data_IF_634809957855
#
_entry.id   IF_634809957855
#
_cell.length_a   1.000
_cell.length_b   1.000
_cell.length_c   1.000
_cell.angle_alpha   90.00
_cell.angle_beta   90.00
_cell.angle_gamma   90.00
#
_symmetry.space_group_name_H-M   'P 1'
#
loop_
_entity.id
_entity.type
_entity.pdbx_description
1 polymer ?
#
# COMPACT_ATOMS: atom_id res chain seq x y z
N UNK A 1 -5.08 -15.92 20.38
CA UNK A 1 -4.47 -16.58 19.07
C UNK A 1 -5.34 -16.51 17.91
N UNK A 2 -6.21 -17.15 17.75
CA UNK A 2 -6.87 -17.48 16.18
C UNK A 2 -7.39 -15.78 15.90
N UNK A 3 -8.20 -15.31 16.68
CA UNK A 3 -9.03 -13.66 16.68
C UNK A 3 -7.27 -12.96 16.08
N UNK A 4 -5.90 -13.16 17.19
CA UNK A 4 -5.08 -12.16 16.20
C UNK A 4 -4.26 -12.34 15.37
N UNK A 5 -4.01 -13.42 14.54
CA UNK A 5 -3.83 -14.45 13.65
C UNK A 5 -5.15 -13.38 12.32
N UNK A 6 -6.15 -13.78 12.71
CA UNK A 6 -7.01 -12.97 11.93
C UNK A 6 -7.34 -11.86 11.61
N UNK A 7 -7.01 -10.93 12.50
CA UNK A 7 -7.12 -9.54 12.92
C UNK A 7 -5.60 -8.90 12.10
N UNK A 8 -4.29 -9.93 12.22
CA UNK A 8 -3.31 -9.57 11.79
C UNK A 8 -3.15 -9.71 10.38
N UNK A 9 -3.99 -10.67 9.76
CA UNK A 9 -4.22 -10.72 8.08
C UNK A 9 -5.27 -9.99 7.34
N UNK A 10 -6.04 -9.18 8.03
CA UNK A 10 -7.36 -8.88 7.96
C UNK A 10 -6.44 -7.08 7.79
N UNK A 11 -5.16 -6.61 8.44
CA UNK A 11 -4.47 -5.47 8.21
C UNK A 11 -3.75 -6.02 6.71
N UNK A 12 -3.18 -6.52 6.49
CA UNK A 12 -3.15 -6.95 4.96
C UNK A 12 -3.73 -6.80 3.87
N UNK A 13 -4.99 -7.25 4.25
CA UNK A 13 -6.26 -7.55 2.97
C UNK A 13 -6.73 -6.21 3.23
N UNK A 14 -6.45 -5.50 4.21
CA UNK A 14 -6.94 -3.96 4.01
C UNK A 14 -6.49 -3.09 2.61
N UNK A 15 -5.43 -3.56 2.08
CA UNK A 15 -5.69 -3.19 0.60
C UNK A 15 -6.48 -3.15 -0.60
N UNK A 16 -7.71 -3.79 0.24
CA UNK A 16 -8.63 -4.08 -0.76
C UNK A 16 -9.77 -3.31 -1.15
N UNK A 17 -9.88 -2.67 0.59
CA UNK A 17 -10.93 -2.00 0.94
C UNK A 17 -11.01 -0.62 1.82
N UNK A 18 -9.86 -0.50 2.85
CA UNK A 18 -9.57 0.47 3.86
C UNK A 18 -8.25 0.56 3.70
N UNK A 19 -6.99 0.49 2.78
CA UNK A 19 -5.45 0.47 3.00
C UNK A 19 -5.13 1.10 4.85
N UNK A 20 -5.56 2.26 4.30
CA UNK A 20 -4.54 2.80 5.48
C UNK A 20 -5.54 2.76 6.82
N UNK A 21 -6.98 3.04 6.91
CA UNK A 21 -7.79 3.22 8.16
C UNK A 21 -7.86 1.80 8.97
N UNK A 22 -8.21 0.49 8.45
CA UNK A 22 -8.13 -0.90 9.36
C UNK A 22 -6.52 -0.63 9.95
N UNK A 23 -5.40 -0.95 9.62
CA UNK A 23 -4.23 -1.16 9.94
C UNK A 23 -3.66 0.08 11.05
N UNK A 24 -4.30 1.08 10.91
CA UNK A 24 -4.24 2.02 12.28
C UNK A 24 -5.11 1.87 13.35
N UNK A 25 -6.62 1.87 12.94
CA UNK A 25 -7.16 1.15 13.99
C UNK A 25 -6.42 -0.03 14.83
N UNK A 26 -6.47 -1.10 14.15
CA UNK A 26 -5.36 -2.19 14.92
C UNK A 26 -4.27 -2.08 15.89
N UNK A 27 -3.79 -0.94 15.13
CA UNK A 27 -2.37 -0.14 15.84
C UNK A 27 -2.83 -0.05 17.30
N UNK A 28 -3.49 0.94 17.46
CA UNK A 28 -3.71 1.28 18.26
C UNK A 28 -4.84 0.94 19.61
N UNK A 29 -5.89 0.09 18.65
CA UNK A 29 -6.85 -1.09 19.74
C UNK A 29 -6.27 -2.07 20.00
N UNK A 30 -5.43 -2.80 19.44
CA UNK A 30 -4.53 -4.28 19.64
C UNK A 30 -3.26 -3.88 20.99
N UNK A 31 -3.65 -4.84 21.87
CA UNK A 31 -2.65 -4.88 22.91
C UNK A 31 -1.47 -6.18 22.42
N UNK A 32 -2.14 -6.90 21.50
CA UNK A 32 -1.13 -8.17 21.28
C UNK A 32 -0.18 -7.71 20.43
N UNK A 33 1.30 -7.86 21.43
CA UNK A 33 2.54 -7.26 20.29
C UNK A 33 2.89 -7.49 18.74
N UNK A 34 2.47 -9.03 18.92
CA UNK A 34 2.68 -9.58 17.50
C UNK A 34 1.52 -8.66 16.01
N UNK A 35 0.16 -8.99 15.90
CA UNK A 35 -0.79 -8.09 15.85
C UNK A 35 -0.37 -6.48 15.69
N UNK A 36 0.16 -5.95 16.54
CA UNK A 36 0.41 -4.38 16.54
C UNK A 36 1.54 -4.56 15.31
N UNK A 37 2.40 -5.36 15.59
CA UNK A 37 3.99 -5.66 14.36
C UNK A 37 3.13 -5.63 13.13
N UNK A 38 2.26 -6.79 13.09
CA UNK A 38 1.37 -6.62 11.34
C UNK A 38 0.84 -5.30 11.17
N UNK A 39 0.32 -5.05 11.58
CA UNK A 39 -0.79 -3.40 11.63
C UNK A 39 0.27 -2.86 11.30
N UNK A 40 1.32 -2.19 11.92
CA UNK A 40 2.36 -1.14 11.74
C UNK A 40 3.10 -1.74 9.71
N UNK A 41 3.35 -2.95 9.79
CA UNK A 41 3.83 -3.53 8.73
C UNK A 41 3.19 -3.24 7.40
N UNK A 42 1.83 -3.57 7.64
CA UNK A 42 0.81 -3.30 6.69
C UNK A 42 0.57 -1.85 6.61
N UNK A 43 0.32 -1.05 7.10
CA UNK A 43 0.53 0.41 7.36
C UNK A 43 1.01 0.81 6.47
N UNK A 44 2.67 0.36 6.57
CA UNK A 44 3.76 1.13 5.53
C UNK A 44 3.27 0.87 4.57
N UNK A 45 3.18 -0.49 4.20
CA UNK A 45 3.18 -1.32 2.86
C UNK A 45 2.19 -0.30 2.54
N UNK A 46 0.64 -0.03 2.64
CA UNK A 46 0.01 1.13 1.75
C UNK A 46 0.86 2.26 1.64
N UNK A 47 1.31 2.92 2.54
CA UNK A 47 2.16 4.53 2.45
C UNK A 47 2.83 4.25 1.01
N UNK A 48 3.44 2.66 0.57
CA UNK A 48 4.19 2.92 -0.68
C UNK A 48 3.53 3.59 -1.77
N UNK A 49 2.15 2.75 -2.40
CA UNK A 49 1.38 2.84 -3.02
C UNK A 49 0.86 4.67 -3.53
N UNK A 50 0.41 4.93 -1.78
CA UNK A 50 0.35 6.83 -2.02
C UNK A 50 1.45 7.10 -2.33
N UNK A 51 2.18 7.41 -1.47
CA UNK A 51 3.29 8.37 -2.02
C UNK A 51 3.95 8.48 -3.17
N UNK A 52 3.82 6.80 -4.06
CA UNK A 52 4.31 6.65 -5.56
C UNK A 52 3.36 7.39 -6.87
N UNK A 53 2.10 7.24 -6.46
CA UNK A 53 0.81 7.67 -7.00
C UNK A 53 1.04 9.12 -6.82
N UNK A 54 1.27 9.84 -5.57
CA UNK A 54 1.50 11.27 -5.25
C UNK A 54 2.66 12.04 -5.73
N UNK A 55 3.62 11.45 -5.64
CA UNK A 55 5.39 11.99 -6.35
C UNK A 55 4.63 11.89 -7.85
N UNK A 56 4.22 10.69 -8.63
CA UNK A 56 3.70 10.59 -9.90
C UNK A 56 3.22 11.88 -10.66
N UNK A 57 1.77 11.83 -9.26
CA UNK A 57 0.97 13.05 -10.32
C UNK A 57 1.65 14.65 -9.85
N UNK A 58 2.41 15.06 -8.76
CA UNK A 58 3.07 15.91 -8.48
C UNK A 58 4.09 16.41 -10.06
N UNK A 59 4.82 15.07 -10.74
CA UNK A 59 5.81 15.38 -11.81
C UNK A 59 4.69 15.84 -13.02
N UNK A 60 3.86 14.46 -12.65
CA UNK A 60 2.67 15.22 -14.36
C UNK A 60 2.20 15.94 -14.64
N UNK A 61 1.72 16.83 -13.26
CA UNK A 61 0.84 17.75 -13.10
C UNK A 61 1.89 19.06 -13.41
N UNK A 62 3.16 18.76 -12.58
CA UNK A 62 3.87 20.17 -12.84
C UNK A 62 4.12 20.35 -14.47
N UNK A 63 4.60 18.99 -15.46
CA UNK A 63 4.76 19.55 -16.26
C UNK A 63 3.59 19.56 -16.99
N UNK A 64 2.53 19.30 -17.07
CA UNK A 64 1.22 19.98 -17.18
C UNK A 64 1.44 21.45 -16.97
N UNK A 65 1.05 21.82 -15.89
CA UNK A 65 0.85 23.35 -15.76
C UNK A 65 1.97 24.28 -16.29
N UNK A 66 3.15 23.66 -16.61
CA UNK A 66 4.32 24.30 -17.61
C UNK A 66 4.08 24.45 -18.75
N UNK A 67 3.01 24.04 -19.34
CA UNK A 67 2.49 23.41 -20.64
C UNK A 67 3.53 22.59 -21.88
N UNK A 68 4.94 21.78 -21.00
CA UNK A 68 5.60 21.08 -21.66
C UNK A 68 4.47 19.37 -21.92
N UNK A 69 4.27 19.86 -23.31
CA UNK A 69 3.68 18.64 -24.19
C UNK A 69 4.85 17.49 -24.19
N UNK A 70 6.06 17.46 -24.61
CA UNK A 70 6.85 16.61 -24.69
C UNK A 70 7.20 16.35 -23.88
N UNK A 71 7.16 16.60 -22.28
CA UNK A 71 7.54 16.05 -21.24
C UNK A 71 6.60 14.91 -20.43
N UNK A 72 5.31 15.33 -20.55
CA UNK A 72 4.27 14.70 -20.26
C UNK A 72 3.98 13.61 -21.18
N UNK A 73 4.44 13.65 -22.65
CA UNK A 73 4.29 12.48 -22.95
C UNK A 73 5.42 11.51 -22.26
N UNK A 74 6.71 11.83 -22.29
CA UNK A 74 7.80 10.71 -21.65
C UNK A 74 7.14 10.89 -20.22
N UNK A 75 6.82 11.51 -19.42
CA UNK A 75 6.62 10.89 -17.87
C UNK A 75 5.43 10.14 -18.89
N UNK A 76 4.43 9.70 -18.97
CA UNK A 76 3.13 8.95 -19.17
C UNK A 76 3.68 7.68 -20.02
N UNK A 77 4.83 7.45 -20.55
CA UNK A 77 4.89 6.18 -22.03
C UNK A 77 6.41 5.93 -20.56
N UNK A 78 7.20 6.65 -19.84
CA UNK A 78 8.03 5.93 -18.76
C UNK A 78 7.55 6.27 -17.54
N UNK A 79 6.72 6.60 -16.65
CA UNK A 79 6.92 7.00 -15.57
C UNK A 79 5.34 6.12 -14.89
N UNK A 80 4.51 6.23 -15.71
CA UNK A 80 3.46 5.50 -15.60
C UNK A 80 3.16 3.93 -15.11
N UNK A 81 4.25 3.34 -16.10
CA UNK A 81 4.28 2.10 -15.84
C UNK A 81 4.98 1.33 -14.34
N UNK A 82 6.07 1.88 -14.41
CA UNK A 82 7.04 2.19 -13.09
C UNK A 82 5.87 2.36 -11.85
N UNK A 83 4.87 3.32 -11.93
CA UNK A 83 3.91 3.50 -10.36
C UNK A 83 3.50 2.36 -10.55
N UNK A 84 2.49 1.60 -11.95
CA UNK A 84 1.34 0.80 -11.89
C UNK A 84 2.40 -0.38 -11.21
N UNK A 85 3.42 -1.37 -11.93
CA UNK A 85 4.16 -2.07 -11.93
C UNK A 85 4.51 -2.14 -10.10
N UNK A 86 5.08 -0.78 -9.56
CA UNK A 86 5.28 -1.00 -7.97
C UNK A 86 4.34 -1.10 -7.13
N UNK A 87 2.91 -0.26 -7.53
CA UNK A 87 1.35 -0.38 -7.22
C UNK A 87 1.37 -2.18 -7.40
N UNK A 88 1.30 -2.34 -8.07
CA UNK A 88 0.66 -4.30 -8.39
C UNK A 88 1.90 -4.89 -7.92
N UNK A 89 3.23 -4.92 -7.63
CA UNK A 89 4.08 -5.61 -6.64
C UNK A 89 3.54 -5.50 -4.72
N UNK A 90 3.40 -4.38 -4.65
CA UNK A 90 3.10 -3.93 -2.91
C UNK A 90 1.85 -4.79 -3.25
N UNK A 91 0.62 -4.44 -3.75
CA UNK A 91 -0.89 -4.79 -3.65
C UNK A 91 -0.46 -6.59 -3.12
N UNK A 92 0.06 -7.37 -4.55
CA UNK A 92 0.27 -8.90 -4.29
C UNK A 92 1.12 -8.91 -3.08
N UNK A 93 1.90 -8.63 -2.64
CA UNK A 93 2.77 -8.70 -1.25
C UNK A 93 2.05 -8.60 -0.12
N UNK A 94 1.18 -7.83 -0.09
CA UNK A 94 -0.03 -7.85 0.77
C UNK A 94 -1.03 -9.02 0.90
N UNK A 95 -1.55 -9.23 -0.11
CA UNK A 95 -2.15 -10.57 0.18
C UNK A 95 -1.55 -11.92 0.16
N UNK A 96 -0.62 -11.85 -0.28
CA UNK A 96 0.55 -13.01 -0.28
C UNK A 96 1.08 -13.07 1.26
N UNK A 97 1.16 -11.68 2.17
CA UNK A 97 1.41 -11.49 3.67
C UNK A 97 0.33 -12.19 4.30
N UNK A 98 -0.91 -11.50 4.05
CA UNK A 98 -2.68 -12.27 4.84
C UNK A 98 -2.61 -13.25 4.82
N UNK A 99 -2.35 -14.07 3.14
CA UNK A 99 -2.49 -15.66 3.42
C UNK A 99 -1.72 -16.66 4.28
N UNK A 100 -0.40 -16.20 4.30
CA UNK A 100 1.01 -16.54 5.04
C UNK A 100 0.51 -16.75 6.41
N UNK A 101 0.25 -15.31 6.86
CA UNK A 101 -0.48 -15.33 8.30
C UNK A 101 -2.05 -16.45 9.27
N UNK A 102 -2.80 -16.30 7.95
CA UNK A 102 -3.79 -17.28 8.20
C UNK A 102 -3.28 -19.03 8.18
N UNK A 103 -2.15 -19.20 6.89
CA UNK A 103 -1.84 -20.67 7.43
C UNK A 103 -0.67 -20.97 8.24
N UNK A 104 -0.12 -19.91 9.25
CA UNK A 104 0.95 -20.68 10.40
C UNK A 104 -0.30 -21.27 11.50
N UNK A 105 0.15 -22.61 11.59
CA UNK A 105 -0.52 -22.97 12.43
C UNK A 105 -0.08 -22.30 13.90
#
# INVERSE_FOLDING_TARGET
MKTDKLLSALCYFSVLFAPFLLPLIVYFVTDDAVTKSHAKKSFLSHVIPAITIIAYMFIFLGAAFAGQNELIGIVFLSGFPVVLLVNFIVFVWNIVKGIKILKTV
#
